data_IF_946819337769
#
_entry.id   IF_946819337769
#
_cell.length_a   1.000
_cell.length_b   1.000
_cell.length_c   1.000
_cell.angle_alpha   90.00
_cell.angle_beta   90.00
_cell.angle_gamma   90.00
#
_symmetry.space_group_name_H-M   'P 1'
#
loop_
_entity.id
_entity.type
_entity.pdbx_description
1 polymer ?
#
# COMPACT_ATOMS: atom_id res chain seq x y z
N UNK A 1 -7.56 1.68 -7.45
CA UNK A 1 -6.92 0.34 -6.64
C UNK A 1 -7.95 -0.89 -7.11
N UNK A 2 -7.37 -1.43 -8.03
CA UNK A 2 -7.24 -3.02 -8.79
C UNK A 2 -7.33 -4.15 -7.80
N UNK A 3 -7.65 -4.31 -6.97
CA UNK A 3 -7.43 -5.87 -6.45
C UNK A 3 -7.74 -7.15 -7.23
N UNK A 4 -6.41 -7.62 -7.66
CA UNK A 4 -6.94 -8.95 -8.71
C UNK A 4 -6.50 -10.30 -7.66
N UNK A 5 -7.06 -11.43 -7.47
CA UNK A 5 -6.56 -12.53 -6.66
C UNK A 5 -6.18 -13.39 -7.59
N UNK A 6 -5.00 -14.06 -7.60
CA UNK A 6 -3.79 -15.15 -8.23
C UNK A 6 -3.96 -16.49 -7.13
N UNK A 7 -4.77 -17.61 -7.23
CA UNK A 7 -4.01 -18.89 -6.81
C UNK A 7 -2.65 -19.32 -7.03
N UNK A 8 -2.24 -19.81 -6.19
CA UNK A 8 -0.94 -19.89 -6.71
C UNK A 8 -0.64 -21.13 -5.30
N UNK A 9 -0.42 -22.33 -5.98
CA UNK A 9 0.06 -23.66 -4.92
C UNK A 9 1.35 -23.43 -4.26
N UNK A 10 2.47 -22.97 -5.00
CA UNK A 10 3.91 -22.87 -4.68
C UNK A 10 4.57 -21.57 -3.84
N UNK A 11 3.85 -20.88 -3.73
CA UNK A 11 4.34 -19.42 -2.88
C UNK A 11 4.93 -18.25 -4.11
N UNK A 12 5.19 -16.88 -3.45
CA UNK A 12 5.13 -15.90 -4.05
C UNK A 12 6.34 -15.36 -5.41
N UNK A 13 6.71 -16.39 -5.86
CA UNK A 13 8.37 -16.99 -6.76
C UNK A 13 7.88 -17.57 -7.90
N UNK A 14 6.41 -17.81 -8.34
CA UNK A 14 5.94 -19.18 -9.31
C UNK A 14 6.43 -18.10 -10.25
N UNK A 15 6.93 -18.64 -11.83
CA UNK A 15 6.54 -17.76 -13.12
C UNK A 15 5.59 -17.27 -13.00
N UNK A 16 4.26 -18.43 -13.04
CA UNK A 16 2.98 -18.15 -13.81
C UNK A 16 2.72 -16.77 -12.71
N UNK A 17 2.90 -16.60 -11.35
CA UNK A 17 2.67 -15.52 -10.55
C UNK A 17 3.40 -14.15 -11.39
N UNK A 18 4.59 -14.08 -11.16
CA UNK A 18 5.32 -12.53 -11.34
C UNK A 18 4.75 -12.73 -13.05
N UNK A 19 4.34 -13.47 -14.10
CA UNK A 19 3.65 -12.98 -15.10
C UNK A 19 2.33 -12.38 -15.08
N UNK A 20 1.48 -12.82 -14.49
CA UNK A 20 -0.04 -11.98 -14.28
C UNK A 20 0.39 -10.52 -13.10
N UNK A 21 1.31 -10.88 -12.99
CA UNK A 21 2.13 -9.23 -11.70
C UNK A 21 2.17 -8.29 -12.51
N UNK A 22 3.36 -8.72 -13.43
CA UNK A 22 4.18 -7.59 -15.21
C UNK A 22 2.60 -6.97 -15.82
N UNK A 23 1.87 -8.14 -15.95
CA UNK A 23 0.28 -8.17 -16.86
C UNK A 23 -0.39 -6.61 -15.93
N UNK A 24 -0.83 -7.11 -14.49
CA UNK A 24 -1.78 -6.06 -13.84
C UNK A 24 -0.58 -4.63 -13.76
N UNK A 25 0.21 -4.81 -13.70
CA UNK A 25 1.65 -3.55 -13.28
C UNK A 25 1.22 -2.75 -14.87
N UNK A 26 1.26 -3.18 -15.98
CA UNK A 26 1.52 -2.64 -17.51
C UNK A 26 0.44 -2.31 -17.62
N UNK A 27 -0.82 -2.87 -17.16
CA UNK A 27 -1.99 -1.92 -17.72
C UNK A 27 -2.06 -0.90 -16.83
N UNK A 28 -2.04 -0.75 -15.33
CA UNK A 28 -2.47 0.41 -14.85
C UNK A 28 -1.42 0.81 -14.86
N UNK A 29 -0.01 1.17 -15.51
CA UNK A 29 0.68 1.72 -15.80
C UNK A 29 0.57 2.67 -16.97
N UNK A 30 -0.17 1.88 -17.82
CA UNK A 30 -0.71 2.28 -19.40
C UNK A 30 -1.58 3.38 -19.15
N UNK A 31 -2.52 3.02 -18.59
CA UNK A 31 -3.80 3.89 -18.30
C UNK A 31 -3.60 4.98 -17.74
N UNK A 32 -2.76 4.70 -16.73
CA UNK A 32 -2.05 6.41 -16.25
C UNK A 32 -1.29 7.28 -17.11
N UNK A 33 -0.48 6.58 -18.00
CA UNK A 33 0.40 7.56 -18.95
C UNK A 33 -0.37 8.40 -19.79
N UNK A 34 -1.64 7.32 -20.38
CA UNK A 34 -2.53 7.83 -21.13
C UNK A 34 -3.56 8.67 -20.84
N UNK A 35 -3.67 8.67 -19.49
CA UNK A 35 -4.93 9.83 -18.43
C UNK A 35 -4.10 10.89 -18.35
N UNK A 36 -2.70 10.90 -17.72
CA UNK A 36 -2.17 11.96 -16.69
C UNK A 36 -1.09 12.25 -17.17
N UNK A 37 -0.32 12.74 -18.20
CA UNK A 37 1.16 13.28 -19.37
C UNK A 37 0.80 14.38 -19.17
N UNK A 38 2.01 14.50 -18.29
CA UNK A 38 2.62 16.13 -18.02
C UNK A 38 4.12 15.83 -17.55
N UNK A 39 4.54 16.97 -18.76
CA UNK A 39 6.64 17.09 -17.55
C UNK A 39 6.81 16.47 -16.77
N UNK A 40 5.86 16.90 -15.46
CA UNK A 40 6.22 16.32 -14.16
C UNK A 40 6.12 15.01 -14.00
N UNK A 41 4.59 14.40 -14.13
CA UNK A 41 4.00 13.21 -14.01
C UNK A 41 5.54 12.19 -14.90
N UNK A 42 5.85 12.38 -16.16
CA UNK A 42 6.79 11.70 -16.81
C UNK A 42 8.13 11.82 -16.24
N UNK A 43 8.74 12.55 -15.68
CA UNK A 43 9.83 12.38 -15.21
C UNK A 43 10.26 12.21 -13.62
N UNK A 44 9.30 12.13 -13.08
CA UNK A 44 9.01 12.02 -11.13
C UNK A 44 7.77 10.74 -10.54
N UNK A 45 7.30 10.18 -11.41
CA UNK A 45 6.23 9.31 -11.43
C UNK A 45 6.79 8.08 -11.65
N UNK A 46 6.63 7.11 -10.80
CA UNK A 46 7.17 5.72 -10.60
C UNK A 46 5.59 4.82 -10.24
N UNK A 47 5.54 3.51 -9.88
CA UNK A 47 4.54 2.78 -9.70
C UNK A 47 5.36 1.82 -8.64
N UNK A 48 5.00 1.39 -7.49
CA UNK A 48 4.93 0.54 -6.78
C UNK A 48 3.83 -0.54 -6.94
N UNK A 49 4.32 -2.00 -6.76
CA UNK A 49 3.33 -2.91 -6.81
C UNK A 49 3.81 -3.59 -5.27
N UNK A 50 2.28 -3.55 -5.11
CA UNK A 50 2.28 -4.41 -3.55
C UNK A 50 1.26 -5.25 -3.25
N UNK A 51 2.17 -6.65 -2.67
CA UNK A 51 1.67 -7.90 -2.60
C UNK A 51 1.50 -8.42 -1.45
N UNK A 52 0.19 -9.01 -1.36
CA UNK A 52 -0.10 -9.34 0.11
C UNK A 52 -0.59 -11.53 -0.30
N UNK A 53 -0.01 -12.59 -0.16
CA UNK A 53 -0.26 -13.59 0.14
C UNK A 53 -0.88 -13.82 1.78
N UNK A 54 -1.76 -14.34 0.98
CA UNK A 54 -2.94 -14.61 2.73
C UNK A 54 -2.27 -16.46 2.88
N UNK A 55 -1.76 -16.41 4.48
CA UNK A 55 -1.23 -18.33 4.37
C UNK A 55 -2.50 -18.83 4.85
N UNK A 56 -3.43 -18.52 4.85
CA UNK A 56 -4.56 -19.75 5.18
C UNK A 56 -5.33 -20.23 4.21
N UNK A 57 -5.11 -19.16 3.14
CA UNK A 57 -5.99 -19.69 1.47
C UNK A 57 -5.19 -19.21 0.11
N UNK A 58 -3.68 -18.98 0.89
CA UNK A 58 -2.75 -19.06 -0.69
C UNK A 58 -3.08 -17.84 -1.62
N UNK A 59 -4.04 -17.16 -1.40
CA UNK A 59 -4.85 -16.27 -2.56
C UNK A 59 -3.72 -14.55 -2.41
N UNK A 60 -3.00 -14.32 -3.45
CA UNK A 60 -2.64 -13.25 -3.55
C UNK A 60 -3.38 -11.46 -3.96
N UNK A 61 -3.32 -10.86 -2.88
CA UNK A 61 -4.11 -9.73 -3.11
C UNK A 61 -2.68 -8.75 -3.91
N UNK A 62 -3.00 -8.14 -5.37
CA UNK A 62 -2.01 -7.33 -5.44
C UNK A 62 -3.04 -5.84 -5.99
N UNK A 63 -2.02 -4.64 -5.34
CA UNK A 63 -2.48 -3.27 -5.46
C UNK A 63 -1.12 -2.40 -5.90
N UNK A 64 -1.22 -1.78 -6.81
CA UNK A 64 -0.33 -0.52 -7.97
C UNK A 64 -0.75 0.72 -7.12
N UNK A 65 0.53 1.17 -6.93
CA UNK A 65 0.34 2.97 -6.71
C UNK A 65 1.22 3.55 -7.13
N UNK A 66 0.95 4.70 -7.16
CA UNK A 66 2.16 5.75 -8.33
C UNK A 66 3.03 6.26 -7.16
N UNK A 67 4.05 6.63 -6.79
CA UNK A 67 4.73 7.73 -6.34
C UNK A 67 5.75 8.77 -6.80
N UNK A 68 5.80 9.60 -6.12
CA UNK A 68 6.71 10.75 -6.52
C UNK A 68 7.74 10.54 -5.93
N UNK A 69 7.90 10.60 -4.31
CA UNK A 69 8.82 10.04 -3.85
C UNK A 69 8.60 8.24 -3.28
N UNK A 70 9.71 7.91 -3.04
CA UNK A 70 10.39 6.58 -3.02
C UNK A 70 10.45 6.10 -1.12
N UNK A 71 9.51 6.17 -0.14
CA UNK A 71 10.14 6.29 0.85
C UNK A 71 10.99 4.86 0.97
N UNK A 72 11.70 5.24 1.97
CA UNK A 72 12.32 3.64 2.17
C UNK A 72 12.93 3.26 3.34
N UNK A 73 12.67 2.39 4.56
CA UNK A 73 13.17 2.22 5.37
C UNK A 73 14.92 2.34 5.34
N UNK A 74 15.07 2.24 7.13
CA UNK A 74 16.55 2.61 7.46
C UNK A 74 17.03 1.30 7.89
N UNK A 75 17.57 0.28 7.52
CA UNK A 75 18.45 -1.17 7.76
C UNK A 75 18.79 -1.06 8.69
N UNK A 76 18.60 -2.39 9.76
CA UNK A 76 20.13 -1.82 10.96
C UNK A 76 20.97 -2.13 10.28
N UNK A 77 22.21 -1.47 11.35
CA UNK A 77 23.37 -1.59 10.88
C UNK A 77 24.34 -2.74 10.83
N UNK A 78 25.36 -3.42 10.52
CA UNK A 78 26.07 -4.24 10.39
C UNK A 78 26.71 -4.53 11.60
N UNK A 79 26.40 -4.85 12.39
CA UNK A 79 27.21 -5.21 14.09
C UNK A 79 28.75 -4.97 14.58
N UNK A 80 29.19 -4.83 12.42
CA UNK A 80 31.16 -4.85 12.85
C UNK A 80 31.23 -3.04 13.00
N UNK A 81 30.36 -2.53 12.15
CA UNK A 81 30.93 -1.11 11.37
C UNK A 81 29.74 -0.30 11.91
N UNK A 82 28.72 -0.11 12.46
CA UNK A 82 27.51 0.76 12.55
C UNK A 82 27.55 2.00 11.66
N UNK A 83 27.46 1.12 10.19
CA UNK A 83 27.33 1.79 9.04
C UNK A 83 26.03 1.05 7.80
N UNK A 84 25.03 1.75 7.40
CA UNK A 84 24.14 1.53 6.22
C UNK A 84 24.35 1.43 5.32
N UNK A 85 24.29 0.59 4.17
CA UNK A 85 24.42 1.21 2.63
C UNK A 85 23.05 1.57 2.77
N UNK A 86 22.61 2.49 1.56
CA UNK A 86 21.58 2.89 0.55
C UNK A 86 21.50 1.40 0.11
N UNK A 87 21.92 0.73 -0.57
CA UNK A 87 21.81 -1.03 -0.93
C UNK A 87 20.53 -1.67 0.16
N UNK A 88 21.43 -1.37 1.42
CA UNK A 88 20.71 -2.64 2.68
C UNK A 88 19.63 -1.77 2.85
N UNK A 89 19.09 -0.44 2.89
CA UNK A 89 17.61 0.09 2.56
C UNK A 89 16.99 -0.32 1.93
N UNK A 90 17.20 -0.29 0.86
CA UNK A 90 16.53 -0.61 -0.45
C UNK A 90 15.83 -2.21 -0.34
N UNK A 91 17.05 -3.06 -0.34
CA UNK A 91 17.04 -5.11 0.18
C UNK A 91 16.11 -4.44 1.24
N UNK A 92 16.24 -3.98 2.35
CA UNK A 92 14.77 -4.26 3.76
C UNK A 92 13.40 -3.36 3.14
N UNK A 93 13.41 -2.61 1.66
CA UNK A 93 12.14 -1.77 1.59
C UNK A 93 11.94 -3.52 0.51
N UNK A 94 12.23 -4.11 -0.19
CA UNK A 94 11.73 -5.21 -0.93
C UNK A 94 11.71 -6.46 -0.52
N UNK A 95 12.08 -6.65 0.82
CA UNK A 95 12.17 -8.27 1.70
C UNK A 95 10.70 -8.24 2.20
N UNK A 96 10.77 -9.81 2.28
CA UNK A 96 8.89 -10.22 2.53
C UNK A 96 8.75 -9.91 3.73
N UNK A 97 8.45 -9.11 4.46
CA UNK A 97 7.34 -8.71 5.49
C UNK A 97 5.59 -9.90 5.81
N UNK A 98 6.51 -10.60 7.27
CA UNK A 98 5.64 -11.48 7.66
C UNK A 98 4.65 -10.67 8.52
N UNK A 99 3.41 -10.46 8.01
CA UNK A 99 2.42 -9.69 9.32
C UNK A 99 1.13 -10.76 9.84
N UNK A 100 0.77 -10.56 10.81
CA UNK A 100 0.33 -11.40 11.64
C UNK A 100 -0.31 -10.84 13.25
N UNK A 101 -1.52 -11.69 13.55
CA UNK A 101 -2.05 -11.10 14.64
C UNK A 101 -3.05 -9.91 14.44
N UNK A 102 -2.40 -8.23 15.27
CA UNK A 102 -3.44 -7.13 14.61
C UNK A 102 -3.18 -6.46 13.57
N UNK A 103 -1.86 -6.92 13.01
CA UNK A 103 -1.30 -6.16 11.63
C UNK A 103 -1.91 -7.63 10.67
N UNK A 104 -2.39 -8.45 10.68
CA UNK A 104 -3.16 -9.71 9.44
C UNK A 104 -3.91 -8.67 8.57
N UNK A 105 -4.29 -9.50 7.52
CA UNK A 105 -4.86 -9.25 6.23
C UNK A 105 -6.32 -9.47 6.80
N UNK A 106 -7.23 -8.59 6.17
CA UNK A 106 -8.53 -8.86 5.79
C UNK A 106 -8.66 -9.61 4.73
N UNK A 107 -8.77 -10.66 4.50
CA UNK A 107 -8.78 -11.73 3.33
C UNK A 107 -10.24 -11.88 3.30
N UNK A 108 -10.69 -11.13 1.57
CA UNK A 108 -12.06 -11.44 1.61
C UNK A 108 -12.78 -12.71 1.36
N UNK A 109 -11.33 -13.75 0.66
CA UNK A 109 -12.06 -14.85 0.26
C UNK A 109 -11.98 -15.61 1.76
N UNK A 110 -11.14 -15.80 2.39
CA UNK A 110 -11.55 -16.71 4.00
C UNK A 110 -12.64 -15.98 4.65
N UNK A 111 -12.82 -14.70 4.18
CA UNK A 111 -14.13 -13.97 5.53
C UNK A 111 -15.26 -14.24 4.33
N UNK A 112 -15.19 -14.36 2.78
CA UNK A 112 -16.73 -15.14 2.60
C UNK A 112 -16.88 -16.79 2.81
N UNK A 113 -15.92 -17.36 2.79
CA UNK A 113 -16.19 -18.90 2.89
C UNK A 113 -16.21 -18.99 4.33
N UNK A 114 -15.90 -18.50 4.97
CA UNK A 114 -16.35 -18.28 6.62
C UNK A 114 -17.94 -18.24 6.63
N UNK A 115 -18.72 -16.65 6.10
CA UNK A 115 -19.96 -16.53 6.14
C UNK A 115 -20.76 -17.46 5.46
N UNK A 116 -20.32 -18.35 4.79
CA UNK A 116 -20.65 -19.42 3.86
C UNK A 116 -20.80 -20.34 4.66
N UNK A 117 -20.59 -21.24 5.45
CA UNK A 117 -19.94 -21.95 6.44
C UNK A 117 -20.84 -21.87 7.65
N UNK A 118 -20.90 -20.46 7.85
CA UNK A 118 -21.99 -19.83 9.67
C UNK A 118 -23.55 -20.10 8.92
N UNK A 119 -23.73 -19.82 7.58
CA UNK A 119 -25.36 -20.14 7.20
C UNK A 119 -25.47 -21.44 7.06
N UNK A 120 -24.57 -22.32 6.63
CA UNK A 120 -24.49 -23.90 6.72
C UNK A 120 -25.25 -24.79 7.84
N UNK A 121 -24.43 -23.66 9.12
CA UNK A 121 -24.52 -24.47 10.12
C UNK A 121 -25.86 -24.35 11.13
N UNK A 122 -26.97 -22.90 10.07
CA UNK A 122 -27.71 -22.69 11.24
C UNK A 122 -28.95 -24.08 10.03
N UNK A 123 -29.79 -25.01 11.47
CA UNK A 123 -30.84 -25.32 11.20
C UNK A 123 -31.77 -24.82 10.70
N UNK A 124 -32.29 -24.84 9.39
CA UNK A 124 -33.33 -24.06 8.80
C UNK A 124 -34.84 -24.16 10.24
N UNK A 125 -34.54 -22.75 10.29
CA UNK A 125 -35.76 -22.60 11.10
C UNK A 125 -37.38 -23.71 10.26
N UNK A 126 -37.42 -24.90 10.93
CA UNK A 126 -38.24 -25.81 10.74
C UNK A 126 -39.37 -25.26 10.46
N UNK A 127 -40.12 -25.42 9.17
CA UNK A 127 -41.38 -24.92 8.06
C UNK A 127 -41.88 -25.76 9.16
N UNK A 128 -42.98 -25.17 9.80
CA UNK A 128 -43.99 -25.52 10.46
C UNK A 128 -45.05 -25.95 9.29
N UNK A 129 -45.23 -26.67 8.85
CA UNK A 129 -46.23 -27.21 7.28
C UNK A 129 -47.23 -27.52 8.84
N UNK A 130 -48.12 -26.33 9.07
CA UNK A 130 -49.63 -26.56 9.72
C UNK A 130 -50.41 -27.36 8.53
N UNK A 131 -51.14 -28.52 8.78
CA UNK A 131 -52.32 -28.76 7.26
C UNK A 131 -53.30 -28.02 7.55
N UNK A 132 -53.15 -27.42 6.22
CA UNK A 132 -54.50 -26.97 6.01
C UNK A 132 -55.58 -27.80 5.46
N UNK A 133 -56.61 -27.85 6.68
CA UNK A 133 -58.44 -28.22 6.20
C UNK A 133 -58.60 -27.60 4.96
N UNK A 134 -59.26 -28.63 4.47
CA UNK A 134 -60.05 -28.68 3.34
C UNK A 134 -61.62 -27.79 3.85
N UNK A 135 -61.51 -26.62 3.63
CA UNK A 135 -62.76 -26.08 3.27
C UNK A 135 -62.66 -25.03 1.73
N UNK A 136 -63.58 -25.57 1.14
CA UNK A 136 -64.17 -25.60 -0.14
C UNK A 136 -65.58 -24.12 -0.20
N UNK A 137 -65.82 -23.15 -0.17
CA UNK A 137 -66.41 -22.54 -0.19
C UNK A 137 -66.29 -21.92 -1.33
N UNK A 138 -67.75 -21.16 -2.19
CA UNK A 138 -67.34 -20.97 -3.55
C UNK A 138 -67.96 -19.29 -4.17
N UNK A 139 -67.22 -18.88 -5.14
CA UNK A 139 -67.01 -17.53 -5.55
C UNK A 139 -68.59 -17.10 -5.85
N UNK A 140 -68.11 -15.68 -5.60
CA UNK A 140 -69.54 -14.83 -6.24
C UNK A 140 -69.39 -13.49 -6.46
N UNK A 141 -69.88 -12.86 -7.11
CA UNK A 141 -68.94 -11.89 -8.19
C UNK A 141 -69.01 -10.18 -8.05
N UNK A 142 -67.82 -9.65 -8.57
CA UNK A 142 -67.69 -8.29 -8.67
C UNK A 142 -69.10 -7.58 -9.29
N UNK A 143 -69.42 -6.44 -8.14
CA UNK A 143 -69.87 -5.45 -8.97
C UNK A 143 -69.41 -3.62 -8.02
N UNK A 144 -69.15 -2.81 -8.96
CA UNK A 144 -68.43 -1.37 -8.82
C UNK A 144 -69.20 -0.29 -7.81
N UNK A 145 -68.45 0.74 -7.72
CA UNK A 145 -69.66 1.83 -7.18
C UNK A 145 -68.68 2.75 -6.38
N UNK A 146 -68.45 3.80 -7.39
CA UNK A 146 -67.34 5.04 -6.42
C UNK A 146 -68.52 5.66 -5.92
N UNK A 147 -68.24 6.63 -4.62
CA UNK A 147 -67.98 7.83 -4.18
C UNK A 147 -67.89 8.62 -3.14
N UNK A 148 -66.83 9.30 -3.26
CA UNK A 148 -66.87 11.30 -2.66
C UNK A 148 -67.44 11.00 -0.75
N UNK A 149 -66.66 11.48 -0.36
CA UNK A 149 -66.96 12.64 1.03
C UNK A 149 -67.32 12.60 2.04
N UNK A 150 -66.01 13.04 2.62
CA UNK A 150 -66.38 13.90 4.08
C UNK A 150 -67.28 13.53 5.02
N UNK A 151 -66.31 13.71 6.29
CA UNK A 151 -66.59 15.05 7.45
C UNK A 151 -66.66 13.71 8.90
N UNK A 152 -65.96 14.02 9.75
CA UNK A 152 -65.98 14.64 11.28
C UNK A 152 -66.05 13.25 12.55
N UNK A 153 -65.21 14.02 13.31
CA UNK A 153 -64.55 14.07 14.75
C UNK A 153 -65.26 12.56 15.64
N UNK A 154 -64.43 12.16 16.63
CA UNK A 154 -64.91 10.93 17.40
C UNK A 154 -63.33 10.66 18.13
N UNK A 155 -63.15 11.54 19.29
CA UNK A 155 -61.92 10.71 20.12
C UNK A 155 -62.44 10.05 20.60
N UNK A 156 -61.77 8.41 20.65
CA UNK A 156 -61.59 7.83 21.62
C UNK A 156 -60.29 7.45 22.05
N UNK A 157 -59.25 7.29 22.79
CA UNK A 157 -58.09 6.61 23.63
C UNK A 157 -58.11 5.54 23.85
N UNK A 158 -57.96 4.57 22.89
CA UNK A 158 -57.03 3.25 23.37
C UNK A 158 -55.95 3.05 23.94
N UNK A 159 -55.52 2.80 24.86
CA UNK A 159 -54.18 2.53 25.31
C UNK A 159 -53.98 0.90 24.55
N UNK A 160 -53.01 1.42 23.43
CA UNK A 160 -52.49 0.23 23.15
C UNK A 160 -51.20 -0.27 24.07
N UNK A 161 -50.58 -1.00 24.57
CA UNK A 161 -50.05 -1.71 25.68
C UNK A 161 -48.65 -1.92 24.29
N UNK A 162 -47.80 -1.57 24.04
CA UNK A 162 -46.96 -1.99 22.88
C UNK A 162 -45.88 -2.89 23.75
N UNK A 163 -46.33 -4.02 23.53
CA UNK A 163 -44.91 -4.83 23.72
C UNK A 163 -43.54 -4.68 23.09
N UNK A 164 -42.16 -5.00 24.10
CA UNK A 164 -41.17 -4.06 23.16
C UNK A 164 -40.96 -4.99 21.89
N UNK A 165 -40.39 -4.89 20.62
CA UNK A 165 -40.10 -5.04 19.67
C UNK A 165 -38.87 -5.71 20.38
N UNK A 166 -38.26 -7.59 21.01
CA UNK A 166 -36.98 -7.66 21.08
C UNK A 166 -36.16 -7.34 19.63
N UNK A 167 -35.13 -6.43 19.54
CA UNK A 167 -34.42 -6.18 18.53
C UNK A 167 -33.67 -7.32 17.90
N UNK A 168 -33.83 -7.84 17.21
CA UNK A 168 -33.26 -8.88 16.34
C UNK A 168 -31.69 -8.96 16.54
N UNK A 169 -30.56 -9.39 17.59
CA UNK A 169 -29.58 -9.57 17.24
C UNK A 169 -28.91 -9.30 15.85
N UNK A 170 -28.50 -8.07 15.71
CA UNK A 170 -27.50 -8.02 14.08
C UNK A 170 -26.46 -8.50 13.98
N UNK A 171 -26.56 -10.32 13.53
CA UNK A 171 -25.01 -10.59 13.41
C UNK A 171 -24.49 -9.69 13.40
N UNK A 172 -23.13 -9.66 14.30
CA UNK A 172 -22.01 -8.51 14.37
C UNK A 172 -20.64 -9.78 13.56
N UNK A 173 -20.69 -9.67 12.03
CA UNK A 173 -19.60 -9.99 11.27
C UNK A 173 -18.33 -9.32 11.05
N UNK A 174 -17.87 -9.75 12.37
CA UNK A 174 -16.47 -9.43 12.62
C UNK A 174 -15.73 -9.65 11.58
N UNK A 175 -14.93 -9.00 10.76
CA UNK A 175 -13.97 -9.56 10.29
C UNK A 175 -12.90 -10.05 10.97
N UNK A 176 -12.11 -11.60 10.17
CA UNK A 176 -11.28 -12.24 10.96
C UNK A 176 -10.39 -11.51 9.83
N UNK A 177 -8.71 -11.21 10.73
CA UNK A 177 -7.38 -11.44 10.37
C UNK A 177 -6.97 -12.47 10.25
N UNK A 178 -6.30 -12.63 9.19
CA UNK A 178 -5.60 -13.92 8.59
C UNK A 178 -3.91 -13.38 8.86
N UNK A 179 -3.14 -14.32 9.17
CA UNK A 179 -1.39 -14.25 8.83
C UNK A 179 -1.12 -14.40 7.42
N UNK A 180 -0.27 -13.58 6.60
CA UNK A 180 0.14 -13.08 5.21
C UNK A 180 1.14 -12.54 5.38
N UNK A 181 2.09 -12.61 4.54
CA UNK A 181 2.96 -12.58 3.55
C UNK A 181 3.17 -11.16 3.01
N UNK A 182 3.53 -10.12 3.08
CA UNK A 182 3.78 -8.76 2.11
C UNK A 182 5.14 -8.61 1.62
N UNK A 183 4.83 -8.46 0.09
CA UNK A 183 6.31 -7.62 -0.55
C UNK A 183 5.70 -6.70 -0.84
N UNK A 184 6.50 -5.55 -1.15
CA UNK A 184 6.45 -4.40 -2.20
C UNK A 184 7.63 -4.49 -3.01
N UNK A 185 7.37 -4.14 -4.61
CA UNK A 185 8.80 -3.86 -5.17
C UNK A 185 8.47 -3.00 -5.99
N UNK A 186 8.69 -2.39 -7.19
CA UNK A 186 8.53 -1.51 -8.18
C UNK A 186 8.53 -1.63 -9.57
N UNK A 187 7.05 -1.46 -9.72
CA UNK A 187 6.55 -1.82 -11.49
C UNK A 187 7.34 -1.03 -12.39
N UNK A 188 7.57 0.41 -12.28
CA UNK A 188 7.87 1.14 -12.97
C UNK A 188 8.89 2.27 -12.31
N UNK A 189 10.03 2.23 -13.01
CA UNK A 189 11.01 3.60 -12.31
C UNK A 189 10.90 4.61 -12.93
N UNK A 190 11.13 5.91 -12.52
CA UNK A 190 10.94 7.24 -12.85
C UNK A 190 12.18 7.82 -13.81
N UNK A 191 12.06 8.82 -14.34
CA UNK A 191 13.51 8.89 -15.22
C UNK A 191 14.52 9.82 -14.02
N UNK A 192 13.80 10.85 -12.96
CA UNK A 192 13.39 11.03 -12.08
C UNK A 192 13.71 10.52 -10.67
N UNK A 193 14.79 9.80 -10.09
CA UNK A 193 13.96 9.12 -9.03
C UNK A 193 14.43 10.23 -7.30
N UNK A 194 13.42 10.29 -6.72
CA UNK A 194 13.74 10.52 -5.66
C UNK A 194 13.46 9.43 -3.96
N UNK A 195 14.41 9.20 -3.74
CA UNK A 195 14.05 8.64 -2.50
C UNK A 195 14.18 9.28 -0.97
N UNK A 196 13.11 9.22 -0.03
CA UNK A 196 13.01 9.44 1.33
C UNK A 196 13.53 8.56 2.30
N UNK A 197 14.21 8.65 2.56
CA UNK A 197 15.19 8.02 4.02
C UNK A 197 14.25 7.71 5.32
N UNK A 198 13.56 7.12 5.60
CA UNK A 198 12.62 7.13 6.11
C UNK A 198 12.79 7.30 7.77
N UNK A 199 13.71 8.61 8.36
CA UNK A 199 14.12 8.76 9.49
C UNK A 199 13.34 9.15 10.66
N UNK A 200 12.18 9.42 10.50
CA UNK A 200 11.18 9.72 11.70
C UNK A 200 10.28 8.70 11.62
N UNK A 201 10.66 7.96 12.86
CA UNK A 201 9.05 6.96 13.36
C UNK A 201 8.01 7.67 14.42
N UNK A 202 7.08 7.80 14.04
CA UNK A 202 5.82 8.11 14.95
C UNK A 202 5.10 6.75 15.78
N UNK A 203 5.58 6.72 17.11
CA UNK A 203 4.58 5.77 17.43
C UNK A 203 3.23 6.44 18.16
N UNK A 204 2.21 5.22 17.86
CA UNK A 204 0.84 6.04 19.11
C UNK A 204 1.15 6.77 19.93
N UNK A 205 1.03 7.99 20.48
CA UNK A 205 1.19 8.36 21.76
C UNK A 205 2.51 9.22 21.74
N UNK A 206 3.71 8.72 21.11
CA UNK A 206 4.66 9.09 21.31
C UNK A 206 5.29 10.23 20.46
N UNK A 207 6.01 11.62 21.06
CA UNK A 207 7.02 12.28 20.08
C UNK A 207 7.68 11.70 19.24
N UNK A 208 7.81 12.47 17.49
CA UNK A 208 8.72 11.76 16.89
C UNK A 208 9.81 11.66 17.64
N UNK A 209 10.72 10.66 17.28
CA UNK A 209 12.29 10.62 17.26
C UNK A 209 13.17 10.12 15.85
N UNK A 210 13.69 10.99 15.80
CA UNK A 210 14.57 11.04 14.64
C UNK A 210 15.84 10.17 14.56
N UNK A 211 15.73 8.92 13.26
CA UNK A 211 16.81 8.29 13.57
C UNK A 211 18.45 8.45 12.68
N UNK A 212 18.91 8.76 13.96
CA UNK A 212 20.27 9.68 13.27
C UNK A 212 21.57 8.66 12.96
N UNK A 213 21.26 7.03 12.45
CA UNK A 213 21.87 6.45 11.73
C UNK A 213 22.75 6.93 10.44
N UNK A 214 24.00 6.62 10.10
CA UNK A 214 24.70 6.91 9.19
C UNK A 214 24.51 5.47 8.47
N UNK A 215 24.15 6.26 6.96
CA UNK A 215 23.66 6.42 5.95
C UNK A 215 24.57 6.41 4.72
N UNK A 216 25.48 5.38 3.73
CA UNK A 216 26.26 5.48 2.41
C UNK A 216 25.69 5.66 1.49
N UNK A 217 25.73 6.55 0.87
CA UNK A 217 25.45 7.41 -0.39
C UNK A 217 25.81 6.74 -1.22
N UNK A 218 25.31 6.28 -2.44
CA UNK A 218 26.53 5.97 -3.89
C UNK A 218 26.07 7.13 -4.39
N UNK A 219 27.26 8.11 -5.19
CA UNK A 219 27.12 9.04 -5.83
C UNK A 219 26.64 8.06 -7.35
N UNK A 220 27.19 7.40 -7.81
CA UNK A 220 26.96 6.99 -9.12
C UNK A 220 26.81 5.38 -9.48
N UNK A 221 26.07 5.18 -10.01
CA UNK A 221 25.54 4.08 -10.54
C UNK A 221 24.71 3.25 -9.71
N UNK A 222 23.61 4.00 -8.77
CA UNK A 222 22.82 2.90 -7.84
C UNK A 222 21.85 2.07 -8.49
N UNK A 223 22.15 0.76 -8.56
CA UNK A 223 21.60 0.04 -9.55
C UNK A 223 20.10 -0.46 -8.62
N UNK A 224 19.07 -0.24 -9.31
CA UNK A 224 17.77 -0.55 -8.88
C UNK A 224 17.17 -1.49 -9.79
N UNK A 225 18.00 -1.85 -10.16
CA UNK A 225 17.27 -3.58 -11.07
C UNK A 225 16.48 -4.76 -9.72
N UNK A 226 17.54 -4.75 -9.16
CA UNK A 226 17.12 -5.47 -8.15
C UNK A 226 15.94 -5.39 -7.12
N UNK A 227 15.31 -4.55 -7.40
CA UNK A 227 13.73 -4.15 -6.89
C UNK A 227 12.82 -3.83 -7.34
N UNK A 228 13.26 -4.63 -8.78
CA UNK A 228 12.07 -3.82 -10.35
C UNK A 228 11.76 -5.59 -10.28
N UNK A 229 10.08 -4.81 -10.39
CA UNK A 229 9.41 -6.14 -10.61
C UNK A 229 9.40 -7.22 -11.72
N UNK A 230 10.20 -6.64 -13.03
CA UNK A 230 10.10 -7.61 -14.32
C UNK A 230 11.96 -7.86 -14.26
N UNK A 231 12.48 -7.58 -13.27
CA UNK A 231 13.53 -8.49 -13.29
C UNK A 231 13.44 -9.28 -12.30
N UNK A 232 12.98 -9.83 -11.34
CA UNK A 232 12.63 -10.75 -10.90
C UNK A 232 12.48 -11.73 -11.26
N UNK A 233 13.23 -12.92 -11.51
CA UNK A 233 13.61 -14.32 -12.24
C UNK A 233 12.67 -14.91 -11.15
N UNK A 234 11.65 -15.84 -11.64
CA UNK A 234 11.00 -16.52 -11.13
C UNK A 234 11.61 -17.82 -11.25
N UNK A 235 12.75 -18.06 -11.96
CA UNK A 235 13.29 -19.41 -12.08
C UNK A 235 14.98 -19.94 -10.80
N UNK A 236 15.42 -18.46 -10.97
CA UNK A 236 17.00 -18.51 -10.73
C UNK A 236 17.65 -18.37 -11.80
N UNK A 237 17.09 -18.54 -13.13
CA UNK A 237 18.18 -19.25 -14.11
C UNK A 237 18.85 -17.53 -14.94
N UNK A 238 18.89 -16.83 -13.85
CA UNK A 238 19.99 -15.96 -14.43
C UNK A 238 20.28 -14.90 -15.57
N UNK A 239 19.60 -14.97 -16.28
CA UNK A 239 19.37 -14.32 -17.77
C UNK A 239 18.61 -13.27 -18.40
N UNK A 240 17.62 -12.52 -17.35
CA UNK A 240 17.32 -11.25 -18.03
C UNK A 240 18.88 -10.31 -18.59
N UNK A 241 18.61 -9.60 -19.59
CA UNK A 241 19.42 -8.70 -20.00
C UNK A 241 19.44 -8.09 -19.13
N UNK A 242 21.25 -7.41 -18.56
CA UNK A 242 21.47 -6.18 -17.77
C UNK A 242 20.74 -5.09 -18.06
N UNK A 243 19.31 -5.02 -16.95
CA UNK A 243 18.60 -3.95 -17.01
C UNK A 243 19.62 -2.78 -17.14
N UNK A 244 19.79 -1.43 -17.33
CA UNK A 244 20.03 -0.45 -17.67
C UNK A 244 19.28 0.50 -16.40
N UNK A 245 18.88 0.00 -15.54
CA UNK A 245 18.39 0.88 -14.35
C UNK A 245 19.27 1.56 -13.29
N UNK A 246 20.49 1.68 -13.72
CA UNK A 246 21.70 2.62 -12.98
C UNK A 246 20.92 4.44 -12.86
N UNK A 247 20.99 4.30 -11.60
CA UNK A 247 21.12 6.18 -11.13
C UNK A 247 22.44 6.72 -10.66
N UNK A 248 22.25 7.96 -11.00
CA UNK A 248 23.69 8.82 -10.43
C UNK A 248 23.00 10.36 -9.57
N UNK A 249 23.22 10.61 -8.64
CA UNK A 249 23.41 11.12 -7.65
C UNK A 249 23.39 12.69 -8.47
N UNK A 250 21.99 13.55 -8.20
CA UNK A 250 22.08 15.08 -8.61
C UNK A 250 22.17 16.04 -7.50
N UNK A 251 21.06 15.47 -6.58
CA UNK A 251 21.37 16.18 -5.35
C UNK A 251 20.85 15.38 -3.99
N UNK A 252 21.23 16.07 -2.60
CA UNK A 252 20.54 15.46 -1.35
C UNK A 252 20.59 16.77 -0.68
N UNK A 253 19.13 16.31 0.05
CA UNK A 253 18.85 17.51 0.84
C UNK A 253 18.96 17.19 2.25
N UNK A 254 19.54 17.59 3.72
CA UNK A 254 19.90 17.09 4.87
C UNK A 254 18.35 17.87 5.13
N UNK A 255 18.09 17.11 6.50
CA UNK A 255 17.73 17.73 7.61
C UNK A 255 18.25 17.92 9.08
N UNK A 256 18.75 18.50 9.22
CA UNK A 256 19.43 19.10 10.42
C UNK A 256 18.73 19.60 11.64
N UNK A 257 18.66 18.85 12.83
CA UNK A 257 17.72 18.56 13.96
C UNK A 257 17.76 17.41 14.86
N UNK A 258 17.03 17.55 15.78
CA UNK A 258 17.05 16.29 16.66
C UNK A 258 15.51 15.81 16.44
N UNK A 259 14.48 16.53 16.72
CA UNK A 259 13.18 14.97 17.16
C UNK A 259 12.30 15.47 16.65
N UNK A 260 11.84 16.29 15.22
CA UNK A 260 10.38 16.46 14.94
C UNK A 260 10.68 17.42 13.12
N UNK A 261 10.17 16.84 12.49
CA UNK A 261 10.27 17.68 10.84
C UNK A 261 9.96 18.97 10.81
N UNK A 262 9.14 19.84 12.03
CA UNK A 262 8.77 20.70 11.91
C UNK A 262 9.62 21.81 12.94
N UNK A 263 10.67 21.65 13.39
CA UNK A 263 11.95 22.06 14.19
C UNK A 263 13.04 21.22 13.36
N UNK A 264 14.07 22.16 12.43
CA UNK A 264 15.29 21.66 11.86
C UNK A 264 15.61 22.76 10.98
N UNK A 265 16.36 22.74 10.30
CA UNK A 265 16.82 23.41 9.27
C UNK A 265 17.44 22.36 8.07
N UNK A 266 17.11 22.90 7.16
CA UNK A 266 17.36 22.26 5.49
C UNK A 266 18.35 22.53 4.73
N UNK A 267 19.54 21.67 4.51
CA UNK A 267 20.43 22.16 3.59
C UNK A 267 20.19 21.13 2.33
N UNK A 268 20.80 21.62 1.31
CA UNK A 268 20.93 20.79 0.12
C UNK A 268 22.09 20.61 -0.57
N UNK A 269 22.94 19.63 -1.07
CA UNK A 269 23.69 19.63 -1.72
C UNK A 269 23.38 19.22 -3.53
N UNK A 270 23.77 20.00 -4.28
CA UNK A 270 22.83 19.71 -5.86
C UNK A 270 23.75 19.90 -6.92
N UNK A 271 24.34 19.65 -7.90
CA UNK A 271 24.81 19.45 -9.22
C UNK A 271 23.93 20.50 -9.98
N UNK A 272 24.60 21.78 -10.38
CA UNK A 272 24.25 22.98 -10.95
C UNK A 272 24.63 22.30 -12.61
N UNK A 273 24.04 23.17 -13.47
CA UNK A 273 23.95 23.28 -15.40
C UNK A 273 25.55 22.77 -15.52
N UNK A 274 27.06 23.65 -14.40
CA UNK A 274 27.90 23.67 -15.00
C UNK A 274 28.73 22.24 -14.58
N UNK A 275 28.27 21.37 -14.16
CA UNK A 275 28.72 20.19 -13.65
C UNK A 275 29.49 20.65 -11.73
N UNK A 276 29.04 21.64 -11.65
CA UNK A 276 29.79 21.89 -9.88
C UNK A 276 28.91 21.33 -9.39
N UNK A 277 29.43 21.09 -8.41
CA UNK A 277 28.91 21.13 -7.05
C UNK A 277 28.48 21.83 -6.12
N UNK A 278 27.08 22.52 -5.50
CA UNK A 278 26.88 23.53 -4.19
C UNK A 278 26.56 22.82 -3.08
N UNK A 279 26.75 23.61 -2.12
CA UNK A 279 25.92 23.68 -1.05
C UNK A 279 25.00 24.90 -0.40
N UNK A 280 23.69 24.53 -0.76
CA UNK A 280 22.52 25.59 -0.39
C UNK A 280 21.99 25.28 1.00
N UNK A 281 22.34 26.83 1.51
CA UNK A 281 21.83 26.58 3.02
C UNK A 281 22.01 27.73 3.24
N UNK A 282 20.20 28.50 3.28
CA UNK A 282 19.58 29.41 2.77
C UNK A 282 20.17 30.79 1.86
N UNK A 283 20.62 31.74 2.17
CA UNK A 283 21.47 32.55 1.63
C UNK A 283 22.63 32.53 1.40
N UNK A 284 23.30 31.52 1.53
CA UNK A 284 24.71 30.79 1.62
C UNK A 284 25.03 29.96 0.46
N UNK A 285 25.71 30.40 -0.46
CA UNK A 285 25.66 29.43 -1.83
C UNK A 285 27.14 29.38 -2.06
N UNK A 286 27.76 27.75 -1.72
CA UNK A 286 29.33 27.90 -1.93
C UNK A 286 29.54 26.56 -2.66
N UNK A 287 30.25 26.24 -3.14
CA UNK A 287 31.06 25.23 -4.37
C UNK A 287 31.68 24.55 -3.54
N UNK A 288 31.61 23.00 -3.38
CA UNK A 288 32.08 21.84 -2.22
C UNK A 288 32.71 20.80 -3.22
N UNK A 289 32.81 19.89 -2.51
CA UNK A 289 33.50 18.08 -3.21
C UNK A 289 32.80 17.38 -2.75
N UNK A 290 31.65 17.20 -3.63
CA UNK A 290 30.74 16.10 -3.26
C UNK A 290 31.25 14.79 -2.88
N UNK A 291 32.33 14.17 -3.19
CA UNK A 291 32.78 12.84 -2.59
C UNK A 291 33.17 13.19 -1.34
N UNK A 292 33.80 14.20 -1.01
CA UNK A 292 34.48 14.18 0.51
C UNK A 292 32.78 14.35 1.14
N UNK A 293 31.97 15.24 0.89
CA UNK A 293 30.39 15.70 1.73
C UNK A 293 29.96 14.74 1.94
N UNK A 294 29.95 13.21 0.97
CA UNK A 294 29.25 12.39 1.21
C UNK A 294 29.69 11.21 2.47
N UNK A 295 31.16 11.57 2.75
CA UNK A 295 31.47 10.63 3.50
C UNK A 295 31.29 11.13 4.98
N UNK A 296 31.34 12.41 5.30
CA UNK A 296 30.88 13.36 6.48
C UNK A 296 29.70 12.92 7.02
N UNK A 297 29.62 12.61 8.36
CA UNK A 297 28.78 12.01 9.32
C UNK A 297 27.98 13.01 9.30
N UNK A 298 27.99 14.62 9.09
CA UNK A 298 26.79 15.45 8.83
C UNK A 298 26.15 15.25 7.82
N UNK A 299 26.65 14.52 6.76
CA UNK A 299 25.57 13.93 5.59
C UNK A 299 25.14 12.65 5.67
N UNK A 300 25.87 11.54 6.33
CA UNK A 300 25.43 10.42 6.39
C UNK A 300 24.61 10.22 7.30
N UNK A 301 24.28 10.97 8.44
CA UNK A 301 23.43 11.14 9.41
C UNK A 301 22.37 11.77 9.17
N UNK A 302 22.72 12.47 7.97
CA UNK A 302 20.88 13.97 7.91
C UNK A 302 20.67 13.71 6.72
N UNK A 303 21.30 12.82 5.58
CA UNK A 303 20.52 12.87 4.45
C UNK A 303 18.92 12.43 4.17
N UNK A 304 18.35 13.01 3.87
CA UNK A 304 16.79 12.99 4.26
C UNK A 304 16.20 12.80 3.01
N UNK A 305 16.49 13.73 1.68
CA UNK A 305 16.16 13.20 0.28
C UNK A 305 16.98 13.08 -0.22
N UNK A 306 16.93 12.42 -1.47
CA UNK A 306 17.98 12.04 -2.25
C UNK A 306 17.64 11.90 -3.68
N UNK A 307 18.22 12.34 -5.10
CA UNK A 307 17.85 13.01 -5.68
C UNK A 307 18.94 12.25 -7.15
N UNK A 308 18.08 11.18 -8.18
CA UNK A 308 18.89 10.15 -8.62
C UNK A 308 18.39 10.90 -9.72
N UNK A 309 18.95 10.84 -10.93
CA UNK A 309 18.97 10.63 -12.41
C UNK A 309 18.94 9.10 -12.96
N UNK A 310 18.35 9.01 -14.07
CA UNK A 310 18.80 7.48 -14.60
C UNK A 310 20.24 8.08 -15.54
N UNK A 311 20.85 6.60 -15.18
CA UNK A 311 22.04 6.90 -16.31
C UNK A 311 22.16 6.50 -17.51
N UNK A 312 22.35 7.17 -18.77
CA UNK A 312 21.95 6.48 -19.90
C UNK A 312 23.20 5.91 -20.12
#
# INVERSE_FOLDING_TARGET
MFVFQIETSDGMNTPQYIGSLNTVSEIDWYHHCSTNSTAVNDLFTGQMVDMRLCDACLRVAVSTQLFHILPVPIAEPYPLHGLVSLEACLAQFAQIELMGGANGLVCDHCNRLRLLSDRSSRPDPAVVVTPIGNHITPLSPISGGSDLMNDSIGRETQQRTSTPIQSRPQPSTSLVLTDCRRRSLIGYLPSCLVIQLMRFSAGPGRQSTKLCLPVVIPLNRLDMSLYVLHNVDPAGAGLSEPSEDFYNLYAVCLHLGSDSTNNGHYVTYARCADDVWYCFDDDQVRAVNIEYELTTRLVRQNAYLLFYERAF
#
